data_IF_068262361380
#
_entry.id   IF_068262361380
#
_cell.length_a   1.000
_cell.length_b   1.000
_cell.length_c   1.000
_cell.angle_alpha   90.00
_cell.angle_beta   90.00
_cell.angle_gamma   90.00
#
_symmetry.space_group_name_H-M   'P 1'
#
loop_
_entity.id
_entity.type
_entity.pdbx_description
1 polymer ?
#
# COMPACT_ATOMS: atom_id res chain seq x y z
N UNK A 1 -15.97 13.01 -3.60
CA UNK A 1 -14.78 12.98 -4.24
C UNK A 1 -14.47 11.37 -5.07
N UNK A 2 -13.59 11.82 -6.04
CA UNK A 2 -13.46 10.35 -6.84
C UNK A 2 -12.41 10.28 -7.03
N UNK A 3 -12.02 9.30 -7.22
CA UNK A 3 -10.55 8.83 -7.54
C UNK A 3 -10.11 7.56 -8.45
N UNK A 4 -9.34 7.46 -9.40
CA UNK A 4 -9.09 6.72 -10.28
C UNK A 4 -7.60 6.58 -10.83
N UNK A 5 -7.32 5.62 -11.51
CA UNK A 5 -6.09 5.10 -11.97
C UNK A 5 -6.00 4.88 -13.56
N UNK A 6 -4.70 5.30 -14.00
CA UNK A 6 -4.47 5.10 -15.67
C UNK A 6 -3.89 3.43 -15.07
N UNK A 7 -2.98 3.47 -14.43
CA UNK A 7 -2.33 1.91 -14.18
C UNK A 7 -3.13 1.02 -14.20
N UNK A 8 -4.30 0.66 -13.46
CA UNK A 8 -5.25 -0.19 -13.56
C UNK A 8 -6.83 0.37 -13.52
N UNK A 9 -7.72 -0.86 -14.37
CA UNK A 9 -9.31 -0.16 -13.76
C UNK A 9 -9.83 -0.62 -12.77
N UNK A 10 -10.65 0.18 -12.00
CA UNK A 10 -11.47 -0.45 -10.42
C UNK A 10 -12.07 -2.01 -10.72
N UNK A 11 -11.92 -2.77 -9.97
CA UNK A 11 -12.01 -4.21 -9.87
C UNK A 11 -10.88 -5.22 -10.38
N UNK A 12 -10.33 -4.43 -11.34
CA UNK A 12 -9.03 -5.16 -12.35
C UNK A 12 -7.81 -5.60 -11.44
N UNK A 13 -7.48 -6.56 -12.47
CA UNK A 13 -5.81 -7.06 -11.54
C UNK A 13 -4.98 -6.15 -11.49
N UNK A 14 -4.19 -5.94 -11.22
CA UNK A 14 -2.67 -5.11 -10.62
C UNK A 14 -1.83 -5.67 -11.87
N UNK A 15 -1.46 -4.69 -12.23
CA UNK A 15 -0.18 -5.27 -13.44
C UNK A 15 1.14 -5.56 -12.33
N UNK A 16 2.35 -6.51 -12.57
CA UNK A 16 3.33 -6.91 -12.13
C UNK A 16 4.16 -5.62 -12.03
N UNK A 17 4.04 -4.91 -12.61
CA UNK A 17 5.04 -3.62 -12.39
C UNK A 17 4.74 -2.71 -11.28
N UNK A 18 3.90 -2.72 -10.75
CA UNK A 18 3.03 -2.45 -9.52
C UNK A 18 3.04 -3.08 -8.14
N UNK A 19 3.51 -4.33 -8.65
CA UNK A 19 3.53 -5.88 -7.17
C UNK A 19 5.10 -5.55 -6.90
N UNK A 20 5.17 -5.94 -5.47
CA UNK A 20 6.61 -6.18 -4.81
C UNK A 20 7.04 -7.46 -5.77
N UNK A 21 6.32 -8.46 -5.76
CA UNK A 21 6.56 -9.94 -6.76
C UNK A 21 5.94 -10.19 -7.93
N UNK A 22 5.96 -10.92 -8.77
CA UNK A 22 5.69 -11.56 -9.58
C UNK A 22 5.71 -13.18 -9.43
N UNK A 23 5.05 -13.98 -10.33
CA UNK A 23 5.13 -15.25 -10.44
C UNK A 23 6.65 -15.70 -11.12
N UNK A 24 7.02 -16.84 -10.98
CA UNK A 24 8.88 -17.14 -11.37
C UNK A 24 8.26 -18.48 -11.53
N UNK A 25 8.43 -19.60 -12.70
CA UNK A 25 8.83 -20.55 -12.73
C UNK A 25 9.55 -21.58 -11.64
N UNK A 26 11.07 -21.53 -11.58
CA UNK A 26 11.41 -21.30 -11.00
C UNK A 26 11.45 -21.79 -9.39
N UNK A 27 11.26 -20.33 -8.82
CA UNK A 27 11.44 -20.26 -7.20
C UNK A 27 10.20 -19.77 -6.78
N UNK A 28 8.76 -20.09 -7.29
CA UNK A 28 7.70 -19.48 -7.34
C UNK A 28 7.52 -18.19 -7.68
N UNK A 29 8.22 -17.46 -7.03
CA UNK A 29 8.40 -15.92 -7.40
C UNK A 29 9.60 -14.98 -7.22
N UNK A 30 9.47 -13.89 -7.81
CA UNK A 30 10.73 -13.24 -8.46
C UNK A 30 10.24 -11.89 -7.90
N UNK A 31 11.15 -11.14 -7.78
CA UNK A 31 10.86 -9.53 -6.95
C UNK A 31 10.34 -8.81 -8.21
N UNK A 32 9.41 -8.04 -8.36
CA UNK A 32 8.98 -7.34 -9.45
C UNK A 32 9.41 -5.38 -9.66
N UNK A 33 8.44 -4.65 -10.30
CA UNK A 33 8.53 -3.70 -10.58
C UNK A 33 8.72 -2.77 -9.19
N UNK A 34 7.57 -2.72 -8.06
CA UNK A 34 7.02 -2.24 -7.22
C UNK A 34 7.02 -0.63 -7.06
N UNK A 35 6.33 -0.62 -8.30
CA UNK A 35 6.03 0.74 -8.48
C UNK A 35 4.64 1.58 -7.72
N UNK A 36 4.83 2.30 -7.22
CA UNK A 36 3.27 2.85 -7.14
C UNK A 36 2.57 2.86 -7.77
N UNK A 37 0.99 2.84 -8.26
CA UNK A 37 0.38 3.10 -9.62
C UNK A 37 0.39 4.16 -9.78
N UNK A 38 0.08 4.81 -10.39
CA UNK A 38 -0.82 6.09 -11.00
C UNK A 38 -1.90 6.36 -10.19
N UNK A 39 -2.34 7.43 -9.73
CA UNK A 39 -3.33 7.84 -8.61
C UNK A 39 -4.07 9.20 -9.22
N UNK A 40 -5.23 9.61 -9.41
CA UNK A 40 -5.33 10.46 -9.90
C UNK A 40 -6.96 11.08 -9.05
N UNK A 41 -7.41 12.43 -8.54
CA UNK A 41 -8.45 12.35 -8.54
C UNK A 41 -9.45 13.58 -8.15
N UNK A 42 -10.38 14.03 -8.35
CA UNK A 42 -10.48 15.65 -8.52
C UNK A 42 -12.16 15.49 -7.24
N UNK A 43 -12.82 16.76 -7.64
CA UNK A 43 -13.97 16.66 -6.59
C UNK A 43 -13.93 16.82 -5.00
N UNK A 44 -12.82 17.18 -5.00
CA UNK A 44 -11.99 17.45 -3.39
C UNK A 44 -13.17 18.27 -3.00
N UNK A 45 -13.85 18.10 -1.59
CA UNK A 45 -15.11 18.75 -0.92
C UNK A 45 -14.42 20.44 0.00
N UNK A 46 -15.43 21.44 -0.50
CA UNK A 46 -14.66 22.57 0.57
C UNK A 46 -14.31 22.18 1.67
N UNK A 47 -13.22 22.98 2.26
CA UNK A 47 -12.86 23.12 3.74
C UNK A 47 -11.78 21.99 3.83
N UNK A 48 -11.52 20.76 2.71
CA UNK A 48 -10.19 20.28 2.91
C UNK A 48 -8.82 20.99 2.86
N UNK A 49 -7.89 20.76 3.84
CA UNK A 49 -6.92 20.97 4.28
C UNK A 49 -5.81 20.55 3.90
N UNK A 50 -5.62 18.74 3.55
CA UNK A 50 -4.86 17.95 3.33
C UNK A 50 -5.78 16.62 2.80
N UNK A 51 -5.05 16.21 2.45
CA UNK A 51 -5.64 14.23 1.81
C UNK A 51 -4.63 13.48 2.55
N UNK A 52 -4.94 12.37 2.80
CA UNK A 52 -4.66 11.03 2.88
C UNK A 52 -4.96 9.54 2.35
N UNK A 53 -3.81 9.12 1.93
CA UNK A 53 -3.86 7.88 1.24
C UNK A 53 -3.22 6.92 1.37
N UNK A 54 -4.35 5.76 1.82
CA UNK A 54 -3.98 4.22 2.32
C UNK A 54 -4.05 3.33 1.13
N UNK A 55 -3.02 2.53 1.50
CA UNK A 55 -3.13 1.09 0.38
C UNK A 55 -3.66 -0.30 1.43
N UNK A 56 -4.27 -0.73 1.83
CA UNK A 56 -4.70 -2.01 2.46
C UNK A 56 -5.11 -3.35 1.77
N UNK A 57 -4.68 -4.11 1.92
CA UNK A 57 -5.09 -5.47 1.48
C UNK A 57 -5.60 -6.04 3.15
N UNK A 58 -7.06 -6.35 2.86
CA UNK A 58 -7.77 -7.41 3.68
C UNK A 58 -7.91 -8.65 4.09
N UNK A 59 -6.93 -8.72 2.95
CA UNK A 59 -6.97 -10.42 3.00
C UNK A 59 -5.67 -11.20 3.16
N UNK A 60 -4.81 -10.37 3.78
CA UNK A 60 -3.73 -11.23 4.14
C UNK A 60 -4.05 -12.09 5.16
N UNK A 61 -3.34 -12.88 5.15
CA UNK A 61 -3.74 -14.39 6.52
C UNK A 61 -3.19 -13.72 7.58
N UNK A 62 -4.04 -14.23 8.49
CA UNK A 62 -3.33 -13.70 10.29
C UNK A 62 -2.56 -14.76 10.72
N UNK A 63 -2.35 -16.08 9.84
CA UNK A 63 -1.79 -16.77 10.61
C UNK A 63 -0.92 -17.77 9.41
N UNK A 64 0.61 -17.06 9.74
CA UNK A 64 1.81 -17.54 9.13
C UNK A 64 2.63 -18.73 8.83
N UNK A 65 1.94 -20.00 9.54
CA UNK A 65 2.47 -20.57 9.68
C UNK A 65 2.83 -21.70 8.51
N UNK A 66 1.47 -21.68 7.57
CA UNK A 66 1.14 -22.35 6.44
C UNK A 66 2.38 -21.79 5.11
N UNK A 67 2.39 -19.81 5.29
CA UNK A 67 2.42 -19.08 4.39
C UNK A 67 4.22 -19.66 3.47
N UNK A 68 3.60 -19.94 1.91
CA UNK A 68 4.91 -20.00 1.18
C UNK A 68 5.56 -21.50 1.08
N UNK A 69 5.16 -22.51 1.31
CA UNK A 69 5.20 -24.12 1.69
C UNK A 69 4.49 -24.68 0.65
N UNK A 70 5.48 -25.18 0.11
CA UNK A 70 5.46 -26.24 -1.11
C UNK A 70 4.20 -27.52 -0.82
N UNK A 71 4.08 -27.89 -0.11
CA UNK A 71 2.93 -29.20 0.63
C UNK A 71 2.15 -28.70 1.03
N UNK A 72 1.87 -27.45 1.06
CA UNK A 72 0.70 -26.41 1.56
C UNK A 72 -0.02 -25.73 0.92
N UNK A 73 -1.08 -25.12 1.67
CA UNK A 73 -2.13 -24.47 1.13
C UNK A 73 -2.70 -23.63 1.71
N UNK A 74 -3.03 -22.31 1.55
CA UNK A 74 -3.93 -21.71 2.40
C UNK A 74 -5.47 -21.93 2.08
N UNK A 75 -6.49 -22.30 2.93
CA UNK A 75 -7.50 -22.36 2.31
C UNK A 75 -8.45 -21.13 2.46
N UNK A 76 -9.24 -20.98 1.32
CA UNK A 76 -10.17 -19.26 1.29
C UNK A 76 -10.88 -18.90 2.25
N UNK A 77 -11.14 -19.69 3.54
CA UNK A 77 -11.89 -19.79 4.38
C UNK A 77 -11.11 -19.13 5.67
N UNK A 78 -9.53 -19.07 5.59
CA UNK A 78 -8.36 -19.15 6.56
C UNK A 78 -8.89 -17.51 7.11
N UNK A 79 -8.33 -17.02 8.78
CA UNK A 79 -9.04 -15.62 9.27
C UNK A 79 -8.02 -14.89 8.89
N UNK A 80 -8.60 -13.65 7.97
CA UNK A 80 -7.58 -13.05 7.55
C UNK A 80 -7.85 -11.38 8.22
N UNK A 81 -7.18 -10.57 7.44
CA UNK A 81 -6.74 -9.26 8.39
C UNK A 81 -6.25 -8.05 7.49
N UNK A 82 -6.06 -7.01 7.98
CA UNK A 82 -5.37 -6.06 7.74
C UNK A 82 -4.17 -6.30 7.14
N UNK A 83 -3.23 -6.22 5.59
CA UNK A 83 -1.83 -5.51 5.68
C UNK A 83 -1.92 -4.15 4.84
N UNK A 84 -0.89 -2.74 5.67
CA UNK A 84 -0.65 -2.10 4.69
C UNK A 84 0.46 -1.88 4.15
N UNK A 85 0.28 -1.35 2.77
CA UNK A 85 0.52 -1.83 1.58
C UNK A 85 1.69 0.03 1.50
N UNK A 86 0.95 0.87 2.13
CA UNK A 86 0.89 2.58 1.73
C UNK A 86 0.51 3.12 2.64
N UNK A 87 1.06 4.15 3.39
CA UNK A 87 0.39 5.09 4.24
C UNK A 87 1.00 6.57 3.35
N UNK A 88 0.13 7.40 2.74
CA UNK A 88 0.92 9.06 2.53
C UNK A 88 0.02 10.29 3.36
N UNK A 89 0.59 10.50 4.10
CA UNK A 89 -0.25 11.79 5.02
C UNK A 89 0.35 13.36 4.28
N UNK A 90 -0.78 14.39 3.96
CA UNK A 90 -0.27 15.56 4.28
C UNK A 90 -0.32 16.22 2.75
N UNK A 91 -0.76 15.11 1.73
CA UNK A 91 -0.88 15.62 0.61
C UNK A 91 -1.57 16.96 0.43
N UNK A 92 -1.38 18.48 0.04
CA UNK A 92 -1.98 19.41 0.36
C UNK A 92 -3.11 19.37 -1.44
N UNK A 93 -4.16 19.92 -0.84
CA UNK A 93 -4.73 19.70 -2.05
C UNK A 93 -5.08 20.44 -3.58
N UNK A 94 -4.11 21.11 -3.54
CA UNK A 94 -3.74 21.26 -4.72
C UNK A 94 -2.93 20.39 -5.49
N UNK A 95 -2.46 19.21 -5.16
CA UNK A 95 -1.77 18.43 -5.78
C UNK A 95 -3.27 17.20 -5.97
N UNK A 96 -3.39 16.51 -7.45
CA UNK A 96 -4.39 16.53 -7.99
C UNK A 96 -4.05 14.44 -8.79
N UNK A 97 -2.69 14.10 -8.62
CA UNK A 97 -2.30 13.10 -9.05
C UNK A 97 -1.32 12.47 -8.40
N UNK A 98 -0.73 11.23 -8.68
CA UNK A 98 0.65 10.86 -8.41
C UNK A 98 0.69 10.04 -9.53
N UNK A 99 2.09 10.37 -10.28
CA UNK A 99 2.35 9.38 -11.36
C UNK A 99 2.99 7.87 -10.99
N UNK A 100 2.98 6.89 -12.01
CA UNK A 100 3.27 6.02 -11.55
C UNK A 100 4.94 6.19 -11.02
N UNK A 101 5.18 5.09 -10.14
CA UNK A 101 6.65 5.43 -10.13
C UNK A 101 7.39 6.51 -9.06
N UNK A 102 6.38 7.69 -8.42
CA UNK A 102 7.18 8.87 -7.89
C UNK A 102 7.35 8.34 -6.59
N UNK A 103 6.56 7.49 -6.13
CA UNK A 103 7.07 7.29 -4.39
C UNK A 103 7.82 5.59 -4.17
N UNK A 104 7.19 4.64 -5.44
CA UNK A 104 8.39 3.90 -4.88
C UNK A 104 9.15 3.52 -6.52
N UNK A 105 10.38 2.89 -6.71
CA UNK A 105 10.44 2.43 -8.37
C UNK A 105 11.27 1.19 -8.24
N UNK A 106 11.07 -0.16 -7.87
CA UNK A 106 11.65 -1.24 -7.43
C UNK A 106 11.87 -1.39 -5.80
N UNK A 107 12.13 -2.84 -5.42
CA UNK A 107 12.26 -3.00 -4.48
C UNK A 107 13.44 -2.64 -3.58
N UNK A 108 13.55 -1.97 -2.15
CA UNK A 108 14.67 -2.08 -1.52
C UNK A 108 15.08 -2.38 -0.71
N UNK A 109 15.89 -2.87 -0.48
CA UNK A 109 16.22 -4.45 0.73
C UNK A 109 16.19 -3.16 1.77
N UNK A 110 15.99 -3.80 2.78
CA UNK A 110 15.94 -3.27 4.61
C UNK A 110 14.97 -1.98 3.95
N UNK A 111 14.36 -1.39 3.44
CA UNK A 111 13.43 -0.52 3.06
C UNK A 111 13.66 0.78 2.52
N UNK A 112 12.67 1.90 2.50
CA UNK A 112 12.97 3.16 2.13
C UNK A 112 13.34 3.98 3.34
N UNK A 113 13.95 5.34 2.72
CA UNK A 113 13.81 6.55 3.71
C UNK A 113 12.62 7.04 4.02
N UNK A 114 12.14 7.83 5.00
CA UNK A 114 10.89 8.63 6.03
C UNK A 114 11.11 8.78 6.79
N UNK A 115 10.15 9.52 7.46
CA UNK A 115 9.11 10.04 7.14
C UNK A 115 8.51 10.88 5.95
N UNK A 116 9.72 12.31 6.07
CA UNK A 116 9.82 12.74 4.78
C UNK A 116 10.61 12.64 3.32
N UNK A 117 9.58 13.13 2.92
CA UNK A 117 10.11 12.99 1.33
C UNK A 117 10.68 13.78 1.16
N UNK A 118 11.95 13.49 0.44
CA UNK A 118 12.91 14.44 -0.43
C UNK A 118 12.71 15.44 -1.77
N UNK A 119 12.80 16.42 -1.72
CA UNK A 119 13.04 16.92 -2.84
C UNK A 119 11.98 17.47 -3.96
N UNK A 120 10.38 17.19 -3.38
CA UNK A 120 8.97 17.68 -3.90
C UNK A 120 8.85 18.50 -4.08
N UNK A 121 9.55 20.51 -3.34
CA UNK A 121 8.90 21.48 -2.73
C UNK A 121 7.03 21.66 -2.00
N UNK A 122 6.81 20.20 -1.83
CA UNK A 122 5.65 20.18 -0.69
C UNK A 122 6.06 18.99 0.18
N UNK A 123 5.55 19.43 1.19
CA UNK A 123 5.77 18.75 2.55
C UNK A 123 4.46 17.32 2.86
N UNK A 124 4.65 16.64 2.00
CA UNK A 124 4.22 15.04 2.12
C UNK A 124 4.50 14.27 3.45
N UNK A 125 4.29 13.39 4.14
CA UNK A 125 4.99 12.48 4.92
C UNK A 125 4.62 11.11 4.59
N UNK A 126 5.39 9.83 4.09
CA UNK A 126 5.67 8.36 4.29
C UNK A 126 5.25 7.88 5.92
N UNK A 127 4.08 7.12 6.10
CA UNK A 127 4.60 6.60 7.05
C UNK A 127 4.85 4.90 6.79
N UNK A 128 5.56 4.30 7.72
CA UNK A 128 5.52 2.34 7.72
C UNK A 128 4.74 2.12 7.69
N UNK A 129 4.93 0.97 6.73
CA UNK A 129 4.12 0.11 6.36
C UNK A 129 4.28 -1.51 6.81
N UNK A 130 3.45 -2.72 6.39
CA UNK A 130 3.99 -3.58 7.08
C UNK A 130 4.80 -4.57 6.72
N UNK A 131 5.31 -4.14 6.09
CA UNK A 131 6.80 -5.02 5.61
C UNK A 131 7.67 -4.87 6.13
N UNK A 132 7.75 -3.67 7.06
CA UNK A 132 9.08 -3.69 8.69
C UNK A 132 8.42 -4.68 9.30
N UNK A 133 7.36 -5.16 9.80
CA UNK A 133 7.11 -6.11 10.54
C UNK A 133 7.25 -7.91 9.82
N UNK A 134 6.56 -7.70 8.53
CA UNK A 134 7.07 -8.88 7.73
C UNK A 134 8.44 -9.44 8.09
N UNK A 135 9.56 -8.13 7.40
CA UNK A 135 10.95 -8.77 7.32
C UNK A 135 11.29 -8.73 8.61
N UNK A 136 11.35 -8.73 9.66
CA UNK A 136 11.74 -8.70 10.83
C UNK A 136 12.94 -9.60 11.13
N UNK A 137 12.41 -10.92 11.25
CA UNK A 137 13.00 -12.22 11.39
C UNK A 137 14.38 -12.05 9.69
N UNK A 138 14.45 -11.59 8.48
CA UNK A 138 14.89 -11.57 7.74
C UNK A 138 16.37 -10.90 7.44
N UNK A 139 17.44 -11.37 7.66
CA UNK A 139 19.04 -10.64 7.86
C UNK A 139 19.43 -10.09 6.48
N UNK A 140 18.35 -10.17 5.16
CA UNK A 140 18.90 -9.31 4.05
C UNK A 140 17.71 -8.50 4.09
N UNK A 141 16.95 -8.33 4.23
CA UNK A 141 15.05 -7.55 4.20
C UNK A 141 14.51 -6.97 5.71
N UNK A 142 15.45 -7.39 6.69
CA UNK A 142 15.12 -6.76 7.62
C UNK A 142 15.68 -4.98 7.75
N UNK A 143 14.06 -4.12 8.01
CA UNK A 143 14.57 -2.47 8.00
C UNK A 143 13.34 -2.17 8.28
N UNK A 144 13.19 -0.65 7.82
CA UNK A 144 12.07 0.56 8.14
C UNK A 144 11.80 0.45 6.64
N UNK A 145 10.56 0.00 6.43
CA UNK A 145 9.99 0.35 5.22
C UNK A 145 8.63 1.01 4.90
N UNK A 146 9.36 2.59 4.63
CA UNK A 146 8.34 3.74 4.43
C UNK A 146 7.61 3.69 2.81
N UNK A 147 6.44 3.98 2.97
CA UNK A 147 5.47 4.29 1.39
C UNK A 147 5.21 3.26 1.01
N UNK A 148 5.14 3.27 -0.14
CA UNK A 148 4.62 2.17 -0.99
C UNK A 148 5.64 0.98 -1.30
N UNK A 149 4.77 -0.15 -1.16
CA UNK A 149 5.24 -1.53 -0.99
C UNK A 149 4.28 -2.37 -1.49
N UNK A 150 4.52 -2.76 -3.08
CA UNK A 150 3.19 -3.47 -3.60
C UNK A 150 3.16 -4.88 -3.08
N UNK A 151 1.63 -5.31 -3.71
CA UNK A 151 1.28 -6.62 -3.97
C UNK A 151 2.21 -7.80 -3.29
N UNK A 152 2.09 -8.55 -2.50
CA UNK A 152 2.99 -9.70 -2.82
C UNK A 152 2.09 -10.98 -1.77
N UNK A 153 0.95 -11.34 -2.08
CA UNK A 153 0.42 -12.50 -1.47
C UNK A 153 1.12 -13.48 -1.54
N UNK A 154 1.10 -14.54 -0.58
CA UNK A 154 1.37 -15.78 -0.41
C UNK A 154 1.17 -16.39 -2.03
N UNK A 155 2.03 -17.46 -2.29
CA UNK A 155 2.19 -17.82 -4.07
C UNK A 155 0.96 -19.41 -3.74
N UNK A 156 0.99 -19.72 -2.08
CA UNK A 156 0.17 -20.58 -2.04
C UNK A 156 -1.45 -20.77 -1.77
N UNK A 157 -1.57 -19.17 -1.52
CA UNK A 157 -3.29 -19.25 -1.23
C UNK A 157 -4.03 -19.14 -1.98
N UNK A 158 -5.25 -19.61 -2.15
CA UNK A 158 -6.30 -19.36 -2.74
C UNK A 158 -6.97 -18.53 -3.08
N UNK A 159 -6.90 -17.31 -2.29
CA UNK A 159 -7.33 -16.19 -2.23
C UNK A 159 -6.48 -15.28 -3.16
N UNK A 160 -7.67 -15.08 -4.21
CA UNK A 160 -7.04 -13.82 -4.56
C UNK A 160 -7.30 -12.22 -3.38
N UNK A 161 -6.04 -11.55 -3.52
CA UNK A 161 -6.36 -10.63 -2.56
C UNK A 161 -6.47 -9.15 -3.35
N UNK A 162 -7.33 -8.10 -2.71
CA UNK A 162 -8.23 -7.18 -2.85
C UNK A 162 -7.30 -5.75 -2.37
N UNK A 163 -6.26 -5.20 -3.05
CA UNK A 163 -5.65 -4.28 -2.65
C UNK A 163 -6.54 -2.69 -2.64
N UNK A 164 -7.29 -2.23 -1.54
CA UNK A 164 -8.09 -1.28 -1.46
C UNK A 164 -7.05 0.35 -1.31
N UNK A 165 -7.11 1.12 -2.54
CA UNK A 165 -6.59 2.28 -2.59
C UNK A 165 -7.76 3.20 -1.94
N UNK A 166 -7.64 3.83 -0.75
CA UNK A 166 -8.65 4.84 -0.30
C UNK A 166 -7.88 6.36 0.14
N UNK A 167 -8.47 7.05 -0.33
CA UNK A 167 -7.95 8.82 -0.15
C UNK A 167 -9.08 9.33 0.51
N UNK A 168 -8.67 9.92 1.86
CA UNK A 168 -9.55 11.10 2.46
C UNK A 168 -9.44 12.30 2.50
N UNK A 169 -10.13 13.32 2.11
CA UNK A 169 -10.64 14.57 2.40
C UNK A 169 -10.33 15.25 4.44
N UNK A 170 -9.17 15.98 4.62
CA UNK A 170 -9.78 16.27 5.90
C UNK A 170 -9.41 17.51 6.27
N UNK A 171 -10.17 17.86 7.17
CA UNK A 171 -10.32 19.16 7.76
C UNK A 171 -8.69 20.17 8.79
N UNK A 172 -7.83 19.30 8.66
CA UNK A 172 -6.48 19.66 9.02
C UNK A 172 -5.69 19.34 7.84
N UNK A 173 -4.36 20.45 8.34
CA UNK A 173 -3.41 20.48 7.31
C UNK A 173 -2.61 19.85 7.20
N UNK A 174 -2.31 18.85 8.87
CA UNK A 174 -1.22 18.36 8.88
C UNK A 174 -1.89 16.71 10.01
N UNK A 175 -1.74 15.69 9.99
CA UNK A 175 -2.12 15.03 10.28
C UNK A 175 -1.64 14.65 11.61
N UNK A 176 -2.17 14.49 12.96
CA UNK A 176 -1.57 14.96 13.71
C UNK A 176 -0.83 13.58 14.35
N UNK A 177 -0.05 12.98 14.20
CA UNK A 177 1.18 12.18 13.39
C UNK A 177 2.57 12.85 13.90
N UNK A 178 2.82 11.95 14.74
CA UNK A 178 4.65 12.14 15.10
C UNK A 178 5.82 11.63 14.64
N UNK A 179 6.83 12.33 14.29
CA UNK A 179 7.98 11.02 13.98
C UNK A 179 7.70 9.88 13.07
N UNK A 180 8.09 8.77 13.44
CA UNK A 180 7.98 7.38 12.54
C UNK A 180 6.45 6.65 13.00
N UNK A 181 5.29 6.76 12.20
CA UNK A 181 4.23 6.24 12.22
C UNK A 181 3.52 5.37 11.20
N UNK A 182 2.91 4.20 12.27
CA UNK A 182 2.29 3.30 11.40
C UNK A 182 1.23 3.93 10.20
N UNK A 183 1.27 2.88 9.54
CA UNK A 183 -0.54 3.37 8.70
C UNK A 183 -2.03 3.36 9.81
N UNK A 184 -1.67 2.30 10.65
CA UNK A 184 -3.28 1.99 11.65
C UNK A 184 -2.82 3.27 12.47
N UNK A 185 -1.23 4.45 12.79
CA UNK A 185 -1.65 4.93 13.42
C UNK A 185 -2.10 6.37 12.57
N UNK A 186 -1.80 6.50 11.79
CA UNK A 186 -2.53 7.43 10.65
C UNK A 186 -4.16 7.10 10.33
N UNK A 187 -4.58 5.91 10.05
CA UNK A 187 -6.05 5.41 10.49
C UNK A 187 -6.48 6.32 11.47
N UNK A 188 -6.11 5.88 12.63
CA UNK A 188 -6.67 6.12 14.29
C UNK A 188 -6.71 8.00 14.10
N UNK A 189 -5.65 8.53 13.56
CA UNK A 189 -5.59 9.94 13.75
C UNK A 189 -6.43 10.64 12.50
N UNK A 190 -6.91 9.82 11.22
CA UNK A 190 -8.36 10.60 10.58
C UNK A 190 -9.49 10.98 11.32
N UNK A 191 -9.97 9.92 12.74
CA UNK A 191 -11.28 9.78 13.16
C UNK A 191 -11.42 11.48 13.97
N UNK A 192 -12.71 12.13 13.73
CA UNK A 192 -13.29 12.95 13.72
C UNK A 192 -12.68 14.34 12.50
N UNK A 193 -11.50 13.67 11.53
CA UNK A 193 -11.10 15.01 10.87
C UNK A 193 -11.47 14.97 9.36
N UNK A 194 -12.04 14.01 8.85
CA UNK A 194 -12.89 12.90 7.73
C UNK A 194 -14.03 13.71 6.78
N UNK A 195 -13.95 14.45 6.49
CA UNK A 195 -14.79 15.62 5.42
C UNK A 195 -15.64 14.91 4.04
N UNK A 196 -14.69 13.73 3.63
CA UNK A 196 -15.02 12.86 2.45
C UNK A 196 -13.85 11.66 2.37
N UNK A 197 -14.25 10.43 1.44
CA UNK A 197 -13.45 9.66 1.34
C UNK A 197 -13.50 8.67 -0.10
N UNK A 198 -13.10 8.54 -1.15
CA UNK A 198 -12.96 7.65 -2.31
C UNK A 198 -11.69 6.05 -2.27
N UNK A 199 -12.63 5.09 -3.01
CA UNK A 199 -11.29 4.09 -3.42
C UNK A 199 -11.64 3.80 -4.84
N UNK A 200 -10.43 3.08 -5.17
CA UNK A 200 -10.74 1.88 -5.84
C UNK A 200 -9.76 0.90 -5.83
N UNK A 201 -9.92 -0.30 -6.19
CA UNK A 201 -9.26 -1.70 -5.75
C UNK A 201 -9.15 -2.13 -6.75
N UNK A 202 -8.02 -3.11 -6.77
CA UNK A 202 -6.96 -3.92 -7.80
C UNK A 202 -6.94 -5.49 -7.06
N UNK A 203 -7.10 -6.10 -7.56
CA UNK A 203 -6.68 -7.64 -7.48
C UNK A 203 -5.42 -8.04 -8.03
N UNK A 204 -4.69 -8.81 -6.77
CA UNK A 204 -3.51 -10.03 -7.39
C UNK A 204 -3.59 -11.06 -6.64
N UNK A 205 -2.62 -12.01 -7.33
CA UNK A 205 -2.22 -13.48 -6.92
C UNK A 205 -1.20 -13.71 -7.37
N UNK A 206 -0.20 -14.68 -6.74
CA UNK A 206 0.87 -15.25 -7.16
C UNK A 206 0.45 -16.74 -6.76
N UNK A 207 -0.87 -17.11 -6.59
CA UNK A 207 -1.21 -19.06 -7.24
C UNK A 207 -1.29 -19.15 -8.43
N UNK A 208 -0.40 -19.86 -9.17
CA UNK A 208 -0.67 -20.42 -10.54
C UNK A 208 -1.90 -21.43 -10.82
N UNK A 209 -2.54 -20.75 -11.69
CA UNK A 209 -3.83 -21.62 -12.01
C UNK A 209 -3.52 -22.89 -12.36
#
# INVERSE_FOLDING_TARGET
MKLWSDSFKNGAAIPAQFAFAEPDPATHVRLAGNRNPHLAWDDIPPGTASLVLLCIDGDAPTVGTDVNQAAKTLPADLPRGDFYHWALVDIPPTVRSLPAGSHAEGVTPRGKPGPAIADTGVRMRHGLNDYTGWFDGDPDMSGRYFGYDGPCPPWNDERVHHYIFRLYAIDVPQLPVEGDFTAQQALAALHGHILDEAQIIGTYTLKRA
#
